data_IF_132590790157
#
_entry.id   IF_132590790157
#
_cell.length_a   1.000
_cell.length_b   1.000
_cell.length_c   1.000
_cell.angle_alpha   90.00
_cell.angle_beta   90.00
_cell.angle_gamma   90.00
#
_symmetry.space_group_name_H-M   'P 1'
#
loop_
_entity.id
_entity.type
_entity.pdbx_description
1 polymer ?
#
# COMPACT_ATOMS: atom_id res chain seq x y z
N UNK A 1 -22.68 -1.23 -14.97
CA UNK A 1 -23.90 -1.43 -14.52
C UNK A 1 -24.25 -0.85 -15.89
N UNK A 2 -26.01 -0.76 -15.95
CA UNK A 2 -26.27 -0.35 -17.59
C UNK A 2 -25.59 0.62 -18.06
N UNK A 3 -25.91 1.99 -17.68
CA UNK A 3 -24.94 3.00 -18.12
C UNK A 3 -23.41 3.02 -18.64
N UNK A 4 -22.78 2.40 -18.09
CA UNK A 4 -21.38 2.51 -17.97
C UNK A 4 -21.16 1.23 -19.79
N UNK A 5 -22.20 0.40 -19.85
CA UNK A 5 -22.02 -0.52 -21.34
C UNK A 5 -22.88 0.40 -22.17
N UNK A 6 -23.50 1.24 -22.06
CA UNK A 6 -24.69 2.32 -22.72
C UNK A 6 -23.57 3.21 -23.26
N UNK A 7 -22.51 3.68 -22.71
CA UNK A 7 -21.30 4.71 -22.86
C UNK A 7 -22.34 5.83 -22.29
N UNK A 8 -23.12 6.41 -21.55
CA UNK A 8 -23.68 7.32 -20.91
C UNK A 8 -23.19 7.76 -19.99
N UNK A 9 -22.26 6.67 -19.12
CA UNK A 9 -20.71 6.83 -18.18
C UNK A 9 -19.62 6.41 -18.53
N UNK A 10 -18.59 7.57 -18.27
CA UNK A 10 -17.28 6.46 -18.22
C UNK A 10 -16.35 6.70 -17.24
N UNK A 11 -15.48 5.74 -17.08
CA UNK A 11 -14.99 5.43 -15.60
C UNK A 11 -13.33 5.88 -16.36
N UNK A 12 -12.49 6.92 -15.31
CA UNK A 12 -11.58 7.46 -15.87
C UNK A 12 -10.69 7.69 -14.47
N UNK A 13 -9.62 7.41 -14.56
CA UNK A 13 -8.33 7.66 -13.47
C UNK A 13 -7.87 9.05 -13.52
N UNK A 14 -7.64 9.80 -12.33
CA UNK A 14 -6.97 10.96 -12.37
C UNK A 14 -5.60 10.60 -11.84
N UNK A 15 -4.68 10.61 -12.55
CA UNK A 15 -3.10 10.30 -11.68
C UNK A 15 -2.76 11.56 -10.84
N UNK A 16 -2.96 11.71 -9.80
CA UNK A 16 -2.33 13.06 -9.03
C UNK A 16 -0.75 13.18 -9.30
N UNK A 17 -0.57 14.65 -8.82
CA UNK A 17 0.44 14.59 -8.69
C UNK A 17 1.54 14.79 -7.51
N UNK A 18 0.45 15.10 -6.42
CA UNK A 18 0.72 15.86 -5.44
C UNK A 18 1.31 13.91 -4.12
N UNK A 19 2.22 14.22 -3.29
CA UNK A 19 2.56 13.10 -2.50
C UNK A 19 1.03 12.37 -1.73
N UNK A 20 1.34 11.14 -1.67
CA UNK A 20 0.60 10.19 -0.92
C UNK A 20 0.65 9.86 0.53
N UNK A 21 -0.10 9.72 1.66
CA UNK A 21 0.48 9.53 2.81
C UNK A 21 0.86 8.34 3.18
N UNK A 22 1.98 8.38 3.21
CA UNK A 22 2.42 6.76 4.18
C UNK A 22 1.70 5.76 4.47
N UNK A 23 1.03 4.94 4.52
CA UNK A 23 0.73 3.75 5.02
C UNK A 23 1.74 2.61 5.65
N UNK A 24 1.78 2.07 6.59
CA UNK A 24 2.83 1.47 7.30
C UNK A 24 2.17 0.73 9.18
N UNK A 25 2.97 -0.41 9.11
CA UNK A 25 2.76 -1.26 10.19
C UNK A 25 3.87 -0.48 11.49
N UNK A 26 3.72 0.63 12.18
CA UNK A 26 4.76 1.44 13.16
C UNK A 26 5.00 -0.01 14.19
N UNK A 27 6.61 -0.09 14.40
CA UNK A 27 7.12 -0.86 15.26
C UNK A 27 7.52 -0.09 16.62
N UNK A 28 6.89 -0.28 17.79
CA UNK A 28 7.43 0.35 18.82
C UNK A 28 8.55 -0.05 19.59
N UNK A 29 9.51 0.92 18.58
CA UNK A 29 10.88 0.77 19.33
C UNK A 29 11.22 0.50 20.93
N UNK A 30 10.09 1.28 21.58
CA UNK A 30 10.68 1.25 23.04
C UNK A 30 10.50 -0.09 23.94
N UNK A 31 10.19 -1.12 23.12
CA UNK A 31 10.36 -2.36 23.63
C UNK A 31 11.34 -3.25 23.43
N UNK A 32 12.05 -4.31 24.01
CA UNK A 32 13.12 -5.33 23.94
C UNK A 32 13.52 -5.51 22.91
N UNK A 33 12.12 -6.20 22.78
CA UNK A 33 11.93 -7.20 21.54
C UNK A 33 12.83 -6.38 19.79
N UNK A 34 12.61 -4.95 19.80
CA UNK A 34 12.10 -4.46 18.57
C UNK A 34 13.16 -3.40 18.39
N UNK A 35 14.25 -3.29 19.54
CA UNK A 35 15.36 -1.83 19.12
C UNK A 35 16.84 -2.38 18.38
N UNK A 36 16.07 -3.50 18.10
CA UNK A 36 17.90 -3.82 17.07
C UNK A 36 16.74 -3.83 15.71
N UNK A 37 17.84 -2.97 14.97
CA UNK A 37 17.24 -2.33 13.52
C UNK A 37 17.19 -3.30 12.49
N UNK A 38 18.04 -4.43 12.57
CA UNK A 38 18.50 -5.53 11.61
C UNK A 38 17.02 -6.78 11.92
N UNK A 39 16.22 -6.99 13.42
CA UNK A 39 15.40 -7.37 13.63
C UNK A 39 14.02 -6.60 13.09
N UNK A 40 14.07 -5.29 13.06
CA UNK A 40 13.01 -4.21 12.28
C UNK A 40 12.79 -4.83 10.74
N UNK A 41 14.45 -4.80 10.42
CA UNK A 41 14.28 -4.99 8.64
C UNK A 41 13.77 -6.60 8.57
N UNK A 42 14.49 -7.56 9.06
CA UNK A 42 13.82 -8.55 8.99
C UNK A 42 12.55 -8.86 8.66
N UNK A 43 11.76 -8.27 9.70
CA UNK A 43 10.08 -7.87 9.20
C UNK A 43 9.67 -7.70 8.85
N UNK A 44 10.30 -6.70 7.87
CA UNK A 44 10.04 -6.04 6.48
C UNK A 44 9.82 -7.02 5.44
N UNK A 45 10.65 -8.31 5.51
CA UNK A 45 10.95 -9.32 4.13
C UNK A 45 9.41 -10.09 4.56
N UNK A 46 9.25 -10.37 5.42
CA UNK A 46 8.26 -11.71 5.98
C UNK A 46 7.07 -10.57 5.07
N UNK A 47 6.80 -9.24 4.92
CA UNK A 47 5.45 -8.43 4.12
C UNK A 47 5.11 -8.70 2.92
N UNK A 48 4.55 -10.21 2.46
CA UNK A 48 3.99 -10.24 1.09
C UNK A 48 2.82 -9.17 0.82
N UNK A 49 3.31 -8.16 0.13
CA UNK A 49 2.29 -6.96 -0.28
C UNK A 49 1.83 -7.72 -0.96
N UNK A 50 2.06 -8.24 -2.47
CA UNK A 50 1.76 -8.61 -3.38
C UNK A 50 0.96 -9.57 -3.50
N UNK A 51 0.87 -10.66 -2.80
CA UNK A 51 -0.47 -11.43 -2.08
C UNK A 51 -1.69 -10.65 -1.22
N UNK A 52 -1.61 -9.46 -0.94
CA UNK A 52 -2.31 -8.66 -0.17
C UNK A 52 -3.27 -8.30 -1.10
N UNK A 53 -2.44 -7.25 -2.23
CA UNK A 53 -2.83 -6.61 -2.93
C UNK A 53 -3.85 -7.12 -3.97
N UNK A 54 -3.48 -8.22 -4.46
CA UNK A 54 -4.16 -9.27 -5.30
C UNK A 54 -5.94 -10.12 -4.52
N UNK A 55 -5.43 -10.17 -3.24
CA UNK A 55 -6.79 -11.12 -2.63
C UNK A 55 -7.15 -10.16 -2.03
N UNK A 56 -6.84 -8.75 -1.39
CA UNK A 56 -7.45 -7.93 -0.32
C UNK A 56 -8.29 -6.52 -0.91
N UNK A 57 -6.61 -5.95 -1.80
CA UNK A 57 -7.27 -4.80 -1.85
C UNK A 57 -7.50 -4.83 -3.96
N UNK A 58 -7.93 -6.37 -4.04
CA UNK A 58 -8.32 -6.37 -5.52
C UNK A 58 -7.39 -5.75 -7.05
N UNK A 59 -6.36 -5.74 -6.73
CA UNK A 59 -4.56 -4.97 -7.58
C UNK A 59 -5.50 -3.72 -7.41
N UNK A 60 -5.70 -2.37 -6.76
CA UNK A 60 -5.89 -1.31 -6.69
C UNK A 60 -4.78 -0.46 -6.29
N UNK A 61 -3.43 -1.23 -5.81
CA UNK A 61 -2.59 -0.28 -4.87
C UNK A 61 -1.56 -0.80 -5.55
N UNK A 62 -0.88 0.09 -5.53
CA UNK A 62 1.43 0.46 -5.52
C UNK A 62 1.38 0.08 -3.98
N UNK A 63 2.70 -0.23 -3.89
CA UNK A 63 3.37 -0.46 -2.96
C UNK A 63 4.55 0.70 -2.68
N UNK A 64 4.15 1.54 -1.45
CA UNK A 64 4.56 2.48 -1.14
C UNK A 64 5.96 2.14 -0.90
N UNK A 65 6.93 2.98 -1.16
CA UNK A 65 8.18 2.69 -1.53
C UNK A 65 9.24 4.14 -0.16
N UNK A 66 8.73 5.06 -0.56
CA UNK A 66 8.95 6.27 0.07
C UNK A 66 7.88 7.13 1.17
N UNK A 67 8.63 7.82 2.00
CA UNK A 67 7.95 8.89 2.80
C UNK A 67 7.02 9.85 2.03
N UNK A 68 7.51 10.05 0.84
CA UNK A 68 6.68 11.29 -0.16
C UNK A 68 6.62 10.98 -1.13
N UNK A 69 6.61 9.52 -1.88
CA UNK A 69 5.91 9.13 -2.94
C UNK A 69 4.82 9.97 -3.63
#
# INVERSE_FOLDING_TARGET
FPAIKSGDVIKKEFPTTSPEPMQAYLINTRRPLFQDVRVRQALTYAYDFESMNRTIFFGAYTRTDSYFE
#
